data_IF_651643698155
#
_entry.id   IF_651643698155
#
_cell.length_a   1.000
_cell.length_b   1.000
_cell.length_c   1.000
_cell.angle_alpha   90.00
_cell.angle_beta   90.00
_cell.angle_gamma   90.00
#
_symmetry.space_group_name_H-M   'P 1'
#
loop_
_entity.id
_entity.type
_entity.pdbx_description
1 polymer ?
#
# COMPACT_ATOMS: atom_id res chain seq x y z
N UNK A 1 -2.43 0.49 8.14
CA UNK A 1 -0.73 -0.01 7.84
C UNK A 1 -0.95 -1.45 7.76
N UNK A 2 0.54 -1.93 7.64
CA UNK A 2 0.48 -3.63 7.63
C UNK A 2 -0.38 -4.85 8.84
N UNK A 3 -0.31 -3.66 10.01
CA UNK A 3 -0.91 -4.91 10.88
C UNK A 3 -2.43 -4.49 10.54
N UNK A 4 -2.67 -3.95 10.22
CA UNK A 4 -4.53 -3.02 9.78
C UNK A 4 -4.98 -4.67 8.74
N UNK A 5 -4.03 -4.20 7.62
CA UNK A 5 -4.41 -5.08 6.40
C UNK A 5 -4.40 -7.08 6.65
N UNK A 6 -3.92 -7.29 7.41
CA UNK A 6 -3.30 -8.70 8.40
C UNK A 6 -4.43 -8.75 9.04
N UNK A 7 -4.48 -8.16 10.16
CA UNK A 7 -5.83 -8.47 10.79
C UNK A 7 -7.55 -7.91 10.77
N UNK A 8 -7.33 -7.49 9.82
CA UNK A 8 -8.40 -7.34 8.77
C UNK A 8 -8.95 -8.18 7.71
N UNK A 9 -7.63 -9.16 7.12
CA UNK A 9 -7.35 -9.97 6.32
C UNK A 9 -8.39 -9.53 4.65
N UNK A 10 -7.82 -8.23 4.82
CA UNK A 10 -7.96 -7.41 3.34
C UNK A 10 -7.59 -8.10 2.13
N UNK A 11 -6.66 -9.19 2.07
CA UNK A 11 -6.67 -10.13 0.35
C UNK A 11 -5.76 -8.78 0.38
N UNK A 12 -4.77 -7.94 0.30
CA UNK A 12 -4.52 -7.15 -0.60
C UNK A 12 -3.30 -7.41 -1.58
N UNK A 13 -2.55 -8.55 -0.86
CA UNK A 13 -1.35 -8.90 -1.59
C UNK A 13 -1.31 -10.51 -1.04
N UNK A 14 -0.17 -11.72 -1.71
CA UNK A 14 0.02 -13.02 -0.70
C UNK A 14 0.67 -12.66 0.48
N UNK A 15 0.61 -13.26 1.26
CA UNK A 15 0.92 -13.24 2.78
C UNK A 15 2.52 -13.23 2.51
N UNK A 16 3.50 -14.16 1.60
CA UNK A 16 4.68 -14.01 1.51
C UNK A 16 5.48 -12.97 1.20
N UNK A 17 5.12 -12.25 -0.11
CA UNK A 17 5.16 -11.04 -0.39
C UNK A 17 4.42 -9.92 0.20
N UNK A 18 3.76 -9.97 1.29
CA UNK A 18 3.13 -8.97 2.14
C UNK A 18 4.17 -8.76 2.93
N UNK A 19 4.68 -9.49 4.07
CA UNK A 19 5.54 -10.15 5.45
C UNK A 19 6.98 -9.54 4.28
N UNK A 20 7.29 -9.75 3.08
CA UNK A 20 8.57 -9.08 2.68
C UNK A 20 8.94 -7.56 2.73
N UNK A 21 7.33 -6.67 2.09
CA UNK A 21 7.10 -5.79 2.20
C UNK A 21 7.28 -5.39 3.44
N UNK A 22 6.74 -5.61 4.40
CA UNK A 22 6.82 -5.27 5.54
C UNK A 22 8.11 -5.32 5.93
N UNK A 23 8.82 -5.83 6.22
CA UNK A 23 10.24 -6.29 6.74
C UNK A 23 11.25 -5.47 6.44
N UNK A 24 11.44 -4.77 5.23
CA UNK A 24 11.69 -4.07 4.39
C UNK A 24 11.69 -2.47 4.40
N UNK A 25 10.45 -2.37 4.98
CA UNK A 25 9.75 -0.89 5.52
C UNK A 25 9.08 -0.44 4.05
N UNK A 26 8.87 -1.55 2.67
CA UNK A 26 8.64 -0.91 1.77
C UNK A 26 7.27 -0.30 1.07
N UNK A 27 7.04 0.90 1.10
CA UNK A 27 5.45 0.98 0.77
C UNK A 27 4.81 0.89 -0.16
N UNK A 28 3.61 0.22 0.19
CA UNK A 28 2.75 -0.50 -1.22
C UNK A 28 1.79 0.65 -1.17
N UNK A 29 1.25 1.08 -2.48
CA UNK A 29 -0.20 1.53 -3.01
C UNK A 29 -0.60 0.37 -3.76
N UNK A 30 -1.64 0.68 -3.40
CA UNK A 30 -2.92 0.20 -3.95
C UNK A 30 -3.69 0.73 -4.63
N UNK A 31 -3.99 0.80 -5.59
CA UNK A 31 -4.56 1.88 -6.85
C UNK A 31 -5.46 0.38 -7.66
N UNK A 32 -7.06 1.36 -8.24
CA UNK A 32 -7.42 0.49 -9.48
C UNK A 32 -7.04 0.97 -10.85
N UNK A 33 -6.71 -0.10 -11.29
CA UNK A 33 -5.87 0.25 -13.17
C UNK A 33 -7.03 0.18 -13.64
N UNK A 34 -8.08 0.25 -13.83
CA UNK A 34 -9.54 0.25 -14.53
C UNK A 34 -10.17 1.91 -14.80
N UNK A 35 -9.66 2.13 -13.65
CA UNK A 35 -9.95 3.65 -14.16
C UNK A 35 -9.01 4.55 -14.87
N UNK A 36 -9.39 5.43 -15.48
CA UNK A 36 -8.63 6.10 -16.67
C UNK A 36 -7.54 7.21 -16.09
N UNK A 37 -6.46 6.96 -16.40
CA UNK A 37 -5.49 8.06 -15.63
C UNK A 37 -5.36 7.83 -14.00
N UNK A 38 -5.27 6.53 -13.61
CA UNK A 38 -5.00 6.50 -11.84
C UNK A 38 -3.59 6.22 -12.16
N UNK A 39 -3.15 5.49 -12.87
CA UNK A 39 -1.21 5.13 -13.07
C UNK A 39 -0.69 6.47 -13.23
N UNK A 40 -0.92 7.11 -14.16
CA UNK A 40 -0.41 8.46 -14.60
C UNK A 40 -0.23 9.20 -12.71
N UNK A 41 -1.47 9.64 -12.32
CA UNK A 41 -1.63 10.28 -10.78
C UNK A 41 -0.75 9.48 -9.66
N UNK A 42 -0.96 8.19 -9.63
CA UNK A 42 0.32 7.42 -8.72
C UNK A 42 1.32 7.97 -8.82
N UNK A 43 2.08 7.83 -10.19
CA UNK A 43 3.55 7.86 -10.35
C UNK A 43 3.77 9.40 -10.18
N UNK A 44 3.27 10.28 -10.41
CA UNK A 44 3.03 11.89 -10.30
C UNK A 44 2.71 12.35 -8.45
N UNK A 45 2.62 10.77 -7.90
CA UNK A 45 2.35 11.25 -6.10
C UNK A 45 1.05 11.68 -6.19
N UNK A 46 0.46 11.55 -6.40
CA UNK A 46 -1.25 12.19 -6.24
C UNK A 46 -1.82 11.25 -5.30
N UNK A 47 -2.56 12.15 -4.29
CA UNK A 47 -3.56 10.98 -3.16
C UNK A 47 -4.34 9.79 -4.01
N UNK A 48 -4.35 9.31 -4.72
CA UNK A 48 -5.21 8.15 -5.46
C UNK A 48 -4.86 6.60 -4.57
N UNK A 49 -6.02 5.91 -4.55
CA UNK A 49 -5.75 4.85 -3.80
C UNK A 49 -5.39 4.78 -2.65
N UNK A 50 -4.99 3.64 -2.23
CA UNK A 50 -4.67 3.58 -0.61
C UNK A 50 -2.99 2.91 -0.75
N UNK A 51 -2.68 3.59 0.62
CA UNK A 51 -1.48 3.73 0.95
C UNK A 51 -1.38 3.08 2.28
N UNK A 52 -0.05 1.99 2.04
CA UNK A 52 -0.01 1.20 3.47
C UNK A 52 1.67 1.11 3.24
N UNK A 53 1.68 1.75 4.57
CA UNK A 53 2.88 1.75 5.26
C UNK A 53 3.57 1.21 6.56
N UNK A 54 4.58 1.16 7.06
CA UNK A 54 4.13 0.64 8.74
C UNK A 54 3.97 1.47 9.89
N UNK A 55 3.34 1.50 10.75
CA UNK A 55 2.95 1.72 11.49
C UNK A 55 4.01 2.23 12.64
N UNK A 56 4.18 3.38 12.33
CA UNK A 56 5.89 3.64 13.00
C UNK A 56 6.71 4.97 12.44
N UNK A 57 5.56 6.02 11.02
CA UNK A 57 6.95 6.88 10.43
C UNK A 57 5.23 7.91 10.02
N UNK A 58 5.05 8.49 11.28
CA UNK A 58 3.99 9.62 11.17
C UNK A 58 5.47 10.49 11.00
N UNK A 59 5.22 11.24 9.67
CA UNK A 59 6.01 12.33 8.60
C UNK A 59 6.58 13.24 9.91
N UNK A 60 6.63 13.93 10.69
CA UNK A 60 7.36 15.11 11.39
C UNK A 60 6.62 16.11 10.43
#
# INVERSE_FOLDING_TARGET
DYDTAIVKDLKVMDGTAFALCRSNNMPIRVVNLNTRGNLQRVVEGDAVGTLVIKGGEQDA
#
